data_IF_081281859380
#
_entry.id   IF_081281859380
#
_cell.length_a   1.000
_cell.length_b   1.000
_cell.length_c   1.000
_cell.angle_alpha   90.00
_cell.angle_beta   90.00
_cell.angle_gamma   90.00
#
_symmetry.space_group_name_H-M   'P 1'
#
loop_
_entity.id
_entity.type
_entity.pdbx_description
1 polymer ?
#
# COMPACT_ATOMS: atom_id res chain seq x y z
N UNK A 1 -2.04 -19.01 -2.52
CA UNK A 1 -3.06 -19.23 -2.17
C UNK A 1 -3.17 -17.85 -1.71
N UNK A 2 -4.15 -17.45 -1.56
CA UNK A 2 -4.86 -15.93 -0.88
C UNK A 2 -5.02 -16.18 0.87
N UNK A 3 -4.33 -15.05 1.23
CA UNK A 3 -4.70 -15.05 2.95
C UNK A 3 -6.04 -15.23 3.53
N UNK A 4 -7.24 -14.66 3.05
CA UNK A 4 -8.41 -15.04 3.23
C UNK A 4 -8.59 -16.77 3.29
N UNK A 5 -8.64 -17.01 1.91
CA UNK A 5 -8.68 -18.69 1.95
C UNK A 5 -8.02 -19.40 2.87
N UNK A 6 -6.63 -19.24 3.24
CA UNK A 6 -6.49 -19.99 4.85
C UNK A 6 -7.07 -19.72 5.61
N UNK A 7 -7.53 -18.37 5.83
CA UNK A 7 -7.88 -18.09 7.23
C UNK A 7 -9.53 -18.69 6.98
N UNK A 8 -10.09 -18.58 5.87
CA UNK A 8 -11.53 -19.46 6.30
C UNK A 8 -11.00 -21.28 5.85
N UNK A 9 -10.31 -21.90 5.74
CA UNK A 9 -10.14 -23.25 5.89
C UNK A 9 -9.71 -23.46 7.23
N UNK A 10 -9.09 -22.53 7.83
CA UNK A 10 -8.69 -22.51 9.65
C UNK A 10 -9.94 -22.41 10.21
N UNK A 11 -10.59 -21.93 10.01
CA UNK A 11 -12.05 -21.58 10.46
C UNK A 11 -13.41 -22.75 10.28
N UNK A 12 -12.92 -23.78 9.25
CA UNK A 12 -13.63 -24.41 8.66
C UNK A 12 -13.22 -25.48 9.59
N UNK A 13 -12.16 -25.87 9.27
CA UNK A 13 -11.10 -26.96 10.61
C UNK A 13 -11.96 -27.26 11.87
N UNK A 14 -11.70 -25.63 12.84
CA UNK A 14 -12.28 -25.71 13.74
C UNK A 14 -13.53 -25.70 14.13
N UNK A 15 -13.91 -25.24 13.49
CA UNK A 15 -15.97 -25.59 13.22
C UNK A 15 -15.86 -27.14 12.91
N UNK A 16 -15.34 -27.99 12.81
CA UNK A 16 -15.70 -29.49 11.81
C UNK A 16 -15.39 -30.00 13.27
N UNK A 17 -14.41 -29.30 14.59
CA UNK A 17 -13.71 -29.62 15.62
C UNK A 17 -12.66 -30.59 15.88
N UNK A 18 -11.64 -29.94 14.57
CA UNK A 18 -10.23 -30.08 14.86
C UNK A 18 -9.84 -29.60 16.01
N UNK A 19 -8.25 -30.23 16.05
CA UNK A 19 -7.80 -29.45 17.49
C UNK A 19 -6.82 -28.17 17.01
N UNK A 20 -6.65 -27.63 17.79
CA UNK A 20 -6.14 -26.11 17.47
C UNK A 20 -4.46 -26.49 17.19
N UNK A 21 -4.11 -27.36 17.61
CA UNK A 21 -2.93 -27.80 16.95
C UNK A 21 -2.56 -28.42 15.30
N UNK A 22 -3.65 -29.24 14.89
CA UNK A 22 -3.72 -29.48 13.76
C UNK A 22 -4.06 -28.40 12.78
N UNK A 23 -5.22 -27.46 13.64
CA UNK A 23 -5.63 -26.50 12.68
C UNK A 23 -4.68 -25.11 12.32
N UNK A 24 -3.39 -24.95 13.19
CA UNK A 24 -2.16 -24.16 13.14
C UNK A 24 -1.18 -24.84 12.53
N UNK A 25 -0.90 -25.83 12.17
CA UNK A 25 0.13 -26.61 11.75
C UNK A 25 -0.35 -26.55 10.42
N UNK A 26 -1.53 -26.74 9.49
CA UNK A 26 -1.90 -26.37 8.07
C UNK A 26 -1.52 -25.16 7.71
N UNK A 27 -2.28 -24.08 8.40
CA UNK A 27 -1.85 -22.25 8.74
C UNK A 27 -0.69 -22.00 8.44
N UNK A 28 0.19 -22.70 8.95
CA UNK A 28 1.90 -22.40 9.07
C UNK A 28 2.58 -22.48 7.51
N UNK A 29 1.81 -23.27 7.14
CA UNK A 29 2.36 -23.90 5.37
C UNK A 29 2.16 -22.75 4.55
N UNK A 30 1.61 -21.70 4.70
CA UNK A 30 1.22 -20.78 4.16
C UNK A 30 1.66 -19.59 3.73
N UNK A 31 2.03 -18.83 2.51
CA UNK A 31 2.73 -17.76 2.68
C UNK A 31 2.05 -16.10 3.00
N UNK A 32 2.11 -15.96 4.25
CA UNK A 32 1.24 -15.09 4.39
C UNK A 32 2.23 -13.61 4.75
N UNK A 33 1.81 -12.25 4.37
CA UNK A 33 2.84 -11.18 4.85
C UNK A 33 3.12 -11.16 6.24
N UNK A 34 4.21 -10.82 6.30
CA UNK A 34 4.61 -10.09 8.05
C UNK A 34 3.37 -9.89 9.07
N UNK A 35 2.51 -8.65 8.49
CA UNK A 35 1.70 -7.63 8.51
C UNK A 35 0.23 -8.94 8.84
N UNK A 36 0.08 -9.51 8.29
CA UNK A 36 -1.02 -10.66 8.01
C UNK A 36 -1.00 -11.55 9.06
N UNK A 37 0.44 -12.33 9.32
CA UNK A 37 0.62 -12.89 10.47
C UNK A 37 0.47 -12.27 12.34
N UNK A 38 0.79 -11.06 12.28
CA UNK A 38 0.67 -10.49 13.22
C UNK A 38 -0.39 -10.07 13.27
N UNK A 39 -1.46 -9.82 12.71
CA UNK A 39 -3.25 -9.76 12.84
C UNK A 39 -3.83 -10.90 12.75
N UNK A 40 -3.19 -12.25 12.27
CA UNK A 40 -3.82 -13.24 12.93
C UNK A 40 -3.77 -13.60 14.01
N UNK A 41 -2.35 -13.61 14.82
CA UNK A 41 -1.73 -13.88 16.09
C UNK A 41 -2.77 -12.85 16.52
N UNK A 42 -2.67 -11.81 16.69
CA UNK A 42 -3.59 -10.80 17.22
C UNK A 42 -5.25 -10.97 17.60
N UNK A 43 -5.55 -11.31 16.75
CA UNK A 43 -7.19 -12.45 16.78
C UNK A 43 -7.41 -13.51 17.07
N UNK A 44 -6.41 -14.28 17.33
CA UNK A 44 -5.96 -15.44 17.47
C UNK A 44 -6.11 -15.32 19.10
N UNK A 45 -4.96 -14.78 19.78
CA UNK A 45 -4.65 -14.44 20.93
C UNK A 45 -6.28 -13.74 21.72
N UNK A 46 -6.55 -12.91 21.00
CA UNK A 46 -7.59 -12.23 21.68
C UNK A 46 -8.94 -13.65 21.73
N UNK A 47 -9.21 -13.84 20.97
CA UNK A 47 -10.60 -15.04 20.86
C UNK A 47 -10.06 -16.08 22.08
N UNK A 48 -8.81 -16.92 21.55
CA UNK A 48 -8.55 -18.05 22.51
C UNK A 48 -8.53 -17.10 24.32
N UNK A 49 -7.57 -15.99 24.38
CA UNK A 49 -7.97 -15.44 26.29
C UNK A 49 -9.29 -14.75 26.50
N UNK A 50 -9.84 -14.24 25.42
CA UNK A 50 -10.88 -14.29 25.88
C UNK A 50 -12.20 -14.79 26.48
N UNK A 51 -11.84 -16.58 25.59
CA UNK A 51 -12.55 -17.30 25.19
C UNK A 51 -13.69 -17.26 24.31
N UNK A 52 -13.09 -16.41 23.96
CA UNK A 52 -14.44 -16.23 23.02
C UNK A 52 -14.25 -17.39 21.56
N UNK A 53 -15.42 -17.21 20.23
CA UNK A 53 -15.65 -18.16 19.45
C UNK A 53 -14.21 -17.51 18.36
N UNK A 54 -13.68 -18.30 18.07
CA UNK A 54 -12.06 -18.65 17.33
C UNK A 54 -12.59 -18.64 16.09
N UNK A 55 -13.59 -19.92 15.69
CA UNK A 55 -14.19 -19.49 14.50
C UNK A 55 -14.87 -18.21 13.39
N UNK A 56 -15.64 -17.83 14.47
CA UNK A 56 -16.18 -16.25 14.24
C UNK A 56 -15.55 -15.27 14.16
N UNK A 57 -14.30 -15.11 14.69
CA UNK A 57 -13.51 -14.26 14.95
C UNK A 57 -12.29 -14.16 13.56
N UNK A 58 -11.95 -15.91 13.05
CA UNK A 58 -11.89 -16.22 12.25
C UNK A 58 -12.21 -15.61 10.81
N UNK A 59 -13.48 -15.77 10.84
CA UNK A 59 -14.29 -15.96 9.60
C UNK A 59 -14.48 -13.53 9.15
N UNK A 60 -14.83 -13.11 10.07
CA UNK A 60 -14.24 -11.89 10.21
C UNK A 60 -12.86 -11.43 10.19
N UNK A 61 -11.95 -11.90 10.45
CA UNK A 61 -10.43 -11.61 9.66
C UNK A 61 -10.37 -12.29 8.42
N UNK A 62 -10.55 -13.01 7.97
CA UNK A 62 -10.99 -13.75 6.35
C UNK A 62 -11.43 -12.63 6.11
N UNK A 63 -12.98 -12.34 6.36
CA UNK A 63 -13.49 -10.79 5.25
C UNK A 63 -12.44 -9.47 5.20
N UNK A 64 -11.71 -9.53 6.56
CA UNK A 64 -10.69 -8.32 5.91
C UNK A 64 -9.80 -8.24 5.38
N UNK A 65 -9.37 -9.52 5.35
CA UNK A 65 -8.01 -10.03 4.21
C UNK A 65 -8.12 -9.72 3.51
N UNK A 66 -10.00 -10.69 2.71
CA UNK A 66 -10.15 -10.64 1.36
C UNK A 66 -10.37 -9.28 0.99
N UNK A 67 -11.31 -7.84 1.54
CA UNK A 67 -10.98 -6.56 1.66
C UNK A 67 -9.84 -6.05 1.09
N UNK A 68 -8.44 -5.96 2.13
CA UNK A 68 -7.45 -5.94 1.88
C UNK A 68 -6.61 -6.31 0.50
N UNK A 69 -6.80 -7.70 0.22
CA UNK A 69 -6.75 -7.94 -0.81
C UNK A 69 -7.12 -7.57 -2.03
N UNK A 70 -8.34 -7.20 -2.21
CA UNK A 70 -9.59 -6.28 -3.50
C UNK A 70 -9.03 -5.29 -3.45
N UNK A 71 -8.65 -4.35 -1.97
CA UNK A 71 -8.02 -2.95 -2.17
C UNK A 71 -6.79 -2.57 -2.96
N UNK A 72 -5.58 -3.86 -2.58
CA UNK A 72 -4.57 -3.61 -2.69
C UNK A 72 -4.57 -4.20 -4.57
N UNK A 73 -4.81 -4.68 -5.16
CA UNK A 73 -5.58 -5.11 -6.42
C UNK A 73 -5.57 -4.07 -6.91
N UNK A 74 -6.60 -3.10 -6.51
CA UNK A 74 -6.65 -2.17 -7.09
C UNK A 74 -5.89 -1.02 -7.13
N UNK A 75 -5.23 -0.89 -5.99
CA UNK A 75 -3.67 0.99 -5.94
C UNK A 75 -2.64 -0.20 -7.07
N UNK A 76 -2.63 -1.49 -6.82
CA UNK A 76 -1.48 -2.10 -7.80
C UNK A 76 -1.87 -1.82 -9.24
N UNK A 77 -3.02 -1.51 -9.62
CA UNK A 77 -3.59 -1.35 -11.00
C UNK A 77 -3.50 0.09 -10.99
N UNK A 78 -4.05 0.82 -10.36
CA UNK A 78 -3.97 2.73 -10.38
C UNK A 78 -2.48 3.03 -10.61
N UNK A 79 -1.46 2.10 -9.79
CA UNK A 79 -0.34 2.68 -9.40
C UNK A 79 0.49 2.65 -11.52
N UNK A 80 -0.09 1.76 -11.83
CA UNK A 80 0.68 0.98 -13.41
C UNK A 80 0.50 2.23 -14.30
N UNK A 81 -0.47 2.71 -14.10
CA UNK A 81 -0.96 3.52 -15.14
C UNK A 81 0.33 4.98 -14.89
N UNK A 82 0.71 5.94 -13.84
CA UNK A 82 1.42 6.80 -13.81
C UNK A 82 2.77 6.13 -13.93
N UNK A 83 3.37 4.99 -13.33
CA UNK A 83 4.43 4.00 -13.67
C UNK A 83 5.03 3.85 -15.26
N UNK A 84 4.05 3.85 -15.87
CA UNK A 84 3.66 3.43 -17.55
C UNK A 84 4.30 5.35 -18.54
N UNK A 85 3.49 6.24 -17.77
CA UNK A 85 3.36 7.26 -18.95
C UNK A 85 4.94 7.88 -18.16
N UNK A 86 5.42 7.43 -17.27
CA UNK A 86 6.50 8.23 -16.66
C UNK A 86 7.62 7.34 -17.81
N UNK A 87 7.74 6.13 -17.53
CA UNK A 87 8.74 5.34 -18.41
C UNK A 87 8.75 5.63 -20.11
N UNK A 88 7.39 6.06 -20.37
CA UNK A 88 7.19 6.61 -21.90
C UNK A 88 8.01 7.86 -22.14
N UNK A 89 7.45 8.52 -21.62
CA UNK A 89 8.09 10.68 -21.07
C UNK A 89 9.87 10.23 -21.33
N UNK A 90 10.64 9.49 -20.39
CA UNK A 90 11.65 9.49 -20.06
C UNK A 90 12.58 8.39 -21.11
N UNK A 91 11.73 7.87 -21.77
CA UNK A 91 12.59 6.67 -22.67
C UNK A 91 12.20 7.38 -24.06
N UNK A 92 11.43 9.01 -24.60
CA UNK A 92 11.62 9.83 -25.32
C UNK A 92 12.55 10.03 -26.12
N UNK A 93 13.52 10.99 -25.39
CA UNK A 93 14.77 11.48 -25.74
C UNK A 93 15.58 10.58 -26.11
N UNK A 94 15.64 9.49 -25.75
CA UNK A 94 16.49 8.10 -26.26
C UNK A 94 16.26 7.48 -27.73
N UNK A 95 15.27 7.72 -28.02
CA UNK A 95 14.19 6.82 -29.48
C UNK A 95 14.45 7.96 -30.30
N UNK A 96 14.24 9.36 -29.73
CA UNK A 96 14.80 10.28 -30.85
C UNK A 96 15.83 10.80 -30.96
N UNK A 97 16.72 10.07 -30.13
CA UNK A 97 18.41 9.93 -30.44
C UNK A 97 18.56 9.09 -31.66
N UNK A 98 18.23 7.88 -30.77
CA UNK A 98 17.94 6.81 -32.25
C UNK A 98 17.46 6.87 -33.41
N UNK A 99 16.07 7.45 -33.41
CA UNK A 99 15.67 8.08 -35.00
C UNK A 99 16.93 8.45 -35.87
N UNK A 100 16.94 9.68 -34.94
CA UNK A 100 18.00 10.50 -35.86
C UNK A 100 19.14 9.84 -36.43
N UNK A 101 19.92 9.08 -35.06
CA UNK A 101 21.33 8.12 -35.92
C UNK A 101 20.46 7.28 -37.07
N UNK A 102 19.46 6.90 -37.35
CA UNK A 102 19.26 5.84 -38.71
C UNK A 102 18.46 6.86 -39.64
N UNK A 103 18.21 8.09 -39.31
CA UNK A 103 18.03 8.92 -40.28
C UNK A 103 19.33 9.43 -41.35
N UNK A 104 20.39 8.75 -40.59
CA UNK A 104 21.89 8.89 -41.46
C UNK A 104 22.20 10.67 -40.88
N UNK A 105 21.47 10.93 -39.81
CA UNK A 105 21.83 12.08 -39.15
C UNK A 105 22.85 11.89 -38.00
N UNK A 106 24.11 12.23 -38.21
CA UNK A 106 25.30 11.64 -37.38
C UNK A 106 25.04 12.41 -35.79
N UNK A 107 24.81 12.27 -34.96
CA UNK A 107 23.90 12.74 -33.62
C UNK A 107 24.69 12.43 -32.70
N UNK A 108 25.17 11.01 -32.75
CA UNK A 108 26.22 10.48 -31.26
C UNK A 108 27.34 10.83 -31.48
N UNK A 109 27.93 10.66 -33.04
CA UNK A 109 29.27 11.00 -33.40
C UNK A 109 29.84 12.08 -33.25
N UNK A 110 28.85 12.80 -33.49
CA UNK A 110 28.93 14.49 -33.62
C UNK A 110 28.83 15.00 -32.46
N UNK A 111 27.70 14.59 -31.25
CA UNK A 111 28.01 15.00 -30.13
C UNK A 111 29.56 14.76 -29.33
N UNK A 112 29.53 13.62 -29.34
CA UNK A 112 30.53 13.06 -28.84
C UNK A 112 32.57 13.26 -29.34
N UNK A 113 32.13 13.73 -30.47
CA UNK A 113 33.54 14.80 -30.84
C UNK A 113 33.52 16.19 -30.85
N UNK A 114 32.41 17.09 -30.23
CA UNK A 114 32.43 18.26 -29.29
C UNK A 114 32.95 18.22 -28.19
N UNK A 115 33.15 19.24 -27.30
CA UNK A 115 33.38 19.75 -26.38
C UNK A 115 31.61 20.19 -25.85
N UNK A 116 31.21 20.72 -26.80
CA UNK A 116 29.65 21.51 -26.98
C UNK A 116 28.93 20.26 -26.64
N UNK A 117 28.87 19.55 -27.57
CA UNK A 117 27.85 18.37 -27.73
C UNK A 117 27.59 17.43 -26.60
N UNK A 118 29.15 17.02 -26.12
CA UNK A 118 29.23 16.13 -25.01
C UNK A 118 28.82 17.11 -23.39
N UNK A 119 29.03 17.77 -22.99
CA UNK A 119 28.86 18.68 -22.26
C UNK A 119 26.86 18.92 -22.27
N UNK A 120 26.41 19.06 -23.65
CA UNK A 120 25.06 19.14 -23.59
C UNK A 120 24.49 17.65 -23.19
N UNK A 121 24.79 16.40 -23.70
CA UNK A 121 24.60 14.92 -23.82
C UNK A 121 24.14 14.74 -22.06
N UNK A 122 25.63 15.42 -21.51
CA UNK A 122 26.30 15.03 -20.19
C UNK A 122 24.95 15.76 -19.20
N UNK A 123 24.75 17.22 -19.18
CA UNK A 123 23.69 17.71 -18.36
C UNK A 123 22.34 17.45 -18.70
N UNK A 124 21.40 16.46 -20.13
CA UNK A 124 20.91 16.35 -20.63
C UNK A 124 20.24 14.47 -19.87
N UNK A 125 21.51 14.03 -19.62
CA UNK A 125 21.82 12.54 -18.98
C UNK A 125 21.56 13.06 -17.26
N UNK A 126 22.18 14.03 -16.76
CA UNK A 126 21.54 14.46 -15.64
C UNK A 126 20.67 14.57 -14.80
N UNK A 127 20.10 15.45 -15.90
CA UNK A 127 18.19 15.67 -15.79
C UNK A 127 17.44 14.94 -15.68
N UNK A 128 17.74 13.49 -16.84
CA UNK A 128 17.02 12.28 -16.74
C UNK A 128 17.29 11.66 -15.35
N UNK A 129 18.42 11.47 -14.83
CA UNK A 129 18.65 10.75 -13.67
C UNK A 129 18.17 11.08 -12.68
N UNK A 130 17.94 12.57 -12.73
CA UNK A 130 17.40 13.35 -11.37
C UNK A 130 15.58 13.04 -11.61
N UNK A 131 14.79 13.33 -12.68
CA UNK A 131 13.65 12.65 -13.23
C UNK A 131 13.35 11.24 -12.28
N UNK A 132 13.89 10.49 -12.77
CA UNK A 132 13.54 9.50 -12.59
C UNK A 132 13.83 9.12 -11.15
N UNK A 133 15.11 9.52 -10.10
CA UNK A 133 14.93 9.38 -8.96
C UNK A 133 14.43 10.50 -8.39
N UNK A 134 13.95 11.31 -8.73
CA UNK A 134 12.55 12.27 -7.83
C UNK A 134 10.95 11.17 -7.90
N UNK A 135 11.05 10.98 -9.87
CA UNK A 135 9.74 9.84 -9.72
C UNK A 135 9.33 8.49 -8.69
N UNK A 136 10.91 8.26 -9.32
CA UNK A 136 11.12 6.66 -8.31
C UNK A 136 10.72 6.95 -6.75
N UNK A 137 10.91 7.85 -6.05
CA UNK A 137 11.03 8.01 -4.40
C UNK A 137 9.77 9.01 -4.19
N UNK A 138 8.59 9.67 -5.06
CA UNK A 138 7.60 10.06 -5.21
C UNK A 138 6.67 8.53 -4.92
N UNK A 139 6.97 7.71 -6.13
CA UNK A 139 6.11 6.62 -5.94
C UNK A 139 6.20 5.30 -4.85
N UNK A 140 7.52 5.38 -4.28
CA UNK A 140 7.99 4.94 -3.03
C UNK A 140 7.34 5.59 -1.98
N UNK A 141 7.28 6.60 -1.72
CA UNK A 141 6.66 7.38 -0.71
C UNK A 141 5.19 7.13 -0.55
N UNK A 142 4.85 7.20 -1.69
CA UNK A 142 3.33 6.61 -1.74
C UNK A 142 2.98 5.21 -2.06
N UNK A 143 3.40 4.43 -2.07
CA UNK A 143 3.58 3.09 -1.14
C UNK A 143 2.31 2.87 0.23
N UNK A 144 1.39 1.95 -0.12
CA UNK A 144 0.65 2.05 1.15
C UNK A 144 1.49 1.17 2.48
N UNK A 145 1.52 1.75 4.08
CA UNK A 145 1.81 1.05 4.57
C UNK A 145 0.45 -0.15 4.90
N UNK A 146 1.01 -1.66 4.99
CA UNK A 146 0.31 -2.40 5.63
C UNK A 146 -0.12 -1.89 7.53
N UNK A 147 -1.43 -1.86 7.70
CA UNK A 147 -1.94 -1.28 8.42
C UNK A 147 -3.45 -1.68 8.33
N UNK A 148 -4.24 -2.46 9.77
CA UNK A 148 -5.73 -2.20 10.12
C UNK A 148 -6.35 -1.15 10.83
N UNK A 149 -7.15 0.00 10.89
CA UNK A 149 -7.04 0.82 11.99
C UNK A 149 -8.62 0.11 12.58
N UNK A 150 -9.20 -0.70 12.29
CA UNK A 150 -10.31 -1.24 12.77
C UNK A 150 -9.84 -2.67 13.54
N UNK A 151 -8.73 -2.74 13.23
CA UNK A 151 -8.63 -4.40 13.87
C UNK A 151 -8.48 -4.45 15.90
N UNK A 152 -8.33 -3.07 16.41
CA UNK A 152 -8.44 -3.02 17.67
C UNK A 152 -10.09 -3.50 17.80
N UNK A 153 -11.10 -2.44 17.45
CA UNK A 153 -12.41 -2.53 17.56
C UNK A 153 -13.08 -3.87 17.14
N UNK A 154 -12.22 -4.98 16.08
CA UNK A 154 -13.26 -5.74 16.03
C UNK A 154 -12.30 -7.17 17.23
N UNK A 155 -11.12 -6.98 17.85
CA UNK A 155 -10.54 -7.46 18.98
C UNK A 155 -11.36 -7.43 20.05
N UNK A 156 -11.79 -6.39 20.55
CA UNK A 156 -12.82 -5.60 21.38
C UNK A 156 -14.14 -6.34 21.22
N UNK A 157 -14.66 -6.19 19.79
CA UNK A 157 -16.14 -7.38 19.88
C UNK A 157 -15.79 -8.62 20.00
N UNK A 158 -14.46 -9.35 19.77
CA UNK A 158 -14.12 -10.41 20.11
C UNK A 158 -14.64 -10.66 21.47
N UNK A 159 -14.23 -9.90 22.62
CA UNK A 159 -14.25 -9.75 23.92
C UNK A 159 -15.41 -9.49 24.91
N UNK A 160 -15.90 -9.04 24.11
CA UNK A 160 -17.96 -8.41 24.30
C UNK A 160 -18.41 -9.83 23.93
N UNK A 161 -18.37 -10.74 22.79
CA UNK A 161 -19.22 -11.55 22.62
C UNK A 161 -18.53 -12.28 23.59
N UNK A 162 -17.85 -12.59 24.11
CA UNK A 162 -17.05 -13.53 25.24
C UNK A 162 -17.56 -13.18 26.41
N UNK A 163 -18.02 -12.32 26.72
CA UNK A 163 -19.09 -11.94 27.77
C UNK A 163 -18.18 -11.07 28.83
N UNK A 164 -17.42 -10.35 28.37
CA UNK A 164 -16.08 -9.77 29.16
C UNK A 164 -17.15 -8.28 28.93
N UNK A 165 -16.73 -7.34 29.73
CA UNK A 165 -17.01 -6.18 30.17
C UNK A 165 -16.33 -4.84 28.98
N UNK A 166 -16.77 -3.81 28.18
CA UNK A 166 -16.30 -3.32 27.18
C UNK A 166 -15.04 -2.77 27.84
N UNK A 167 -14.29 -2.39 29.44
CA UNK A 167 -13.20 -2.07 29.87
C UNK A 167 -12.35 -3.39 29.96
N UNK A 168 -12.91 -4.34 30.01
CA UNK A 168 -11.91 -5.51 30.38
C UNK A 168 -11.75 -6.57 29.19
N UNK A 169 -12.55 -6.14 27.86
CA UNK A 169 -12.28 -6.54 26.42
C UNK A 169 -11.44 -5.89 26.25
N UNK A 170 -11.38 -4.05 26.48
CA UNK A 170 -10.54 -3.08 25.58
C UNK A 170 -9.33 -2.93 26.39
N UNK A 171 -9.09 -3.50 28.03
CA UNK A 171 -7.36 -4.10 28.52
C UNK A 171 -7.04 -5.04 27.77
N UNK A 172 -7.72 -6.00 27.18
CA UNK A 172 -7.25 -7.05 26.66
C UNK A 172 -6.43 -7.18 25.77
N UNK A 173 -7.59 -6.12 24.63
CA UNK A 173 -7.34 -5.71 23.58
C UNK A 173 -5.77 -5.01 23.12
N UNK A 174 -5.67 -4.30 23.91
CA UNK A 174 -4.46 -3.06 24.18
C UNK A 174 -2.96 -4.03 24.93
N UNK A 175 -3.03 -5.20 25.33
CA UNK A 175 -1.82 -6.25 26.03
C UNK A 175 -1.71 -7.01 24.44
N UNK A 176 -3.01 -7.40 23.92
CA UNK A 176 -2.78 -8.27 22.44
C UNK A 176 -2.10 -7.34 21.44
N UNK A 177 -2.79 -5.83 21.15
CA UNK A 177 -1.76 -5.34 20.18
C UNK A 177 -0.66 -4.81 20.32
N UNK A 178 0.01 -4.59 21.44
CA UNK A 178 1.21 -4.46 22.38
C UNK A 178 2.36 -5.70 21.81
N UNK A 179 1.59 -6.79 22.64
CA UNK A 179 2.68 -7.66 21.98
C UNK A 179 2.39 -8.11 20.89
N UNK A 180 1.83 -8.45 19.67
CA UNK A 180 1.39 -8.70 18.43
C UNK A 180 2.24 -7.45 16.85
N UNK A 181 1.93 -6.23 17.26
CA UNK A 181 2.14 -5.13 16.45
C UNK A 181 3.44 -4.53 17.02
N UNK A 182 3.70 -4.52 18.60
CA UNK A 182 4.83 -3.85 19.20
C UNK A 182 4.40 -2.05 18.69
N UNK A 183 3.27 -1.93 19.01
CA UNK A 183 2.69 -0.31 19.21
C UNK A 183 1.34 -0.43 20.12
N UNK A 184 1.31 0.81 20.53
CA UNK A 184 0.17 0.75 21.68
C UNK A 184 -1.14 1.57 21.11
N UNK A 185 -2.28 0.87 21.25
CA UNK A 185 -3.31 1.45 20.67
C UNK A 185 -3.31 2.93 21.05
N UNK A 186 -3.89 3.75 19.96
CA UNK A 186 -3.96 5.13 19.71
C UNK A 186 -4.52 5.56 20.50
N UNK A 187 -4.73 6.85 20.90
CA UNK A 187 -5.61 7.95 21.82
C UNK A 187 -6.92 7.88 20.96
N UNK A 188 -6.67 8.18 19.62
CA UNK A 188 -8.30 7.92 18.50
C UNK A 188 -8.69 6.61 18.77
N UNK A 189 -7.89 5.62 19.07
CA UNK A 189 -8.90 4.81 18.89
C UNK A 189 -9.44 4.26 20.11
N UNK A 190 -9.28 4.23 21.48
CA UNK A 190 -9.64 4.53 22.73
C UNK A 190 -10.36 5.49 22.54
N UNK A 191 -10.63 6.23 22.24
CA UNK A 191 -11.50 7.82 22.63
C UNK A 191 -12.90 7.06 21.20
N UNK A 192 -12.26 6.66 20.18
CA UNK A 192 -13.43 5.64 19.21
C UNK A 192 -14.47 4.82 19.97
N UNK A 193 -13.80 4.02 21.12
CA UNK A 193 -14.20 3.03 21.57
C UNK A 193 -15.51 3.82 22.89
N UNK A 194 -14.63 4.31 23.60
CA UNK A 194 -15.21 5.47 24.47
C UNK A 194 -16.96 6.38 23.89
N UNK A 195 -16.50 6.87 22.88
CA UNK A 195 -17.71 7.14 21.90
C UNK A 195 -19.13 5.77 21.70
N UNK A 196 -18.32 4.89 21.45
CA UNK A 196 -18.92 4.23 20.84
C UNK A 196 -19.96 3.53 22.19
N UNK A 197 -19.74 3.47 23.38
CA UNK A 197 -20.14 3.09 24.52
C UNK A 197 -21.02 3.87 24.61
N UNK A 198 -20.59 5.05 24.96
CA UNK A 198 -21.36 6.61 25.57
C UNK A 198 -23.09 6.30 24.12
N UNK A 199 -22.39 6.06 22.98
CA UNK A 199 -23.89 6.16 21.80
C UNK A 199 -24.57 4.79 22.49
N UNK A 200 -23.51 3.73 22.69
CA UNK A 200 -24.58 2.12 23.28
C UNK A 200 -25.46 2.23 24.62
N UNK A 201 -25.13 3.28 25.34
CA UNK A 201 -25.71 3.48 26.53
C UNK A 201 -26.83 4.35 26.83
N UNK A 202 -26.79 5.20 25.66
CA UNK A 202 -27.59 6.59 25.45
C UNK A 202 -28.77 5.80 23.98
N UNK A 203 -28.44 5.01 23.59
CA UNK A 203 -29.46 4.57 22.10
C UNK A 203 -30.09 3.18 22.02
N UNK A 204 -29.37 2.44 23.19
CA UNK A 204 -29.76 0.84 23.18
C UNK A 204 -29.31 0.19 22.20
N UNK A 205 -28.47 0.32 21.82
CA UNK A 205 -28.42 -0.07 20.72
C UNK A 205 -26.81 -0.97 20.88
N UNK A 206 -26.73 -2.44 20.75
CA UNK A 206 -25.42 -3.35 20.61
C UNK A 206 -24.31 -2.60 20.21
N UNK A 207 -23.60 -2.91 21.90
CA UNK A 207 -22.29 -2.14 21.14
C UNK A 207 -21.29 -2.90 20.80
N UNK A 208 -21.47 -3.91 20.22
CA UNK A 208 -20.69 -4.60 19.05
C UNK A 208 -21.00 -4.78 17.80
N UNK A 209 -22.53 -4.13 17.67
CA UNK A 209 -22.67 -3.91 15.87
C UNK A 209 -21.70 -2.43 15.54
N UNK A 210 -22.05 -1.21 16.84
CA UNK A 210 -21.28 -0.23 16.75
C UNK A 210 -20.00 -0.10 16.37
N UNK A 211 -19.04 -0.70 17.53
CA UNK A 211 -17.86 -1.17 16.89
C UNK A 211 -17.25 -2.00 15.71
N UNK A 212 -18.26 -3.06 15.37
CA UNK A 212 -18.18 -3.94 13.83
C UNK A 212 -18.00 -2.55 13.11
N UNK A 213 -19.30 -2.01 12.63
CA UNK A 213 -19.52 -0.81 11.86
C UNK A 213 -18.64 0.28 11.55
N UNK A 214 -17.85 0.80 12.86
CA UNK A 214 -16.93 1.99 12.80
C UNK A 214 -15.17 0.77 12.20
N UNK A 215 -15.31 0.12 12.69
CA UNK A 215 -14.00 -0.55 12.11
C UNK A 215 -14.04 -0.77 10.91
N UNK A 216 -14.95 -0.98 10.33
CA UNK A 216 -15.44 -1.13 8.53
C UNK A 216 -15.40 0.23 8.17
N UNK A 217 -15.70 1.34 8.88
CA UNK A 217 -15.78 2.73 7.93
C UNK A 217 -14.11 3.27 8.39
N UNK A 218 -13.67 3.28 9.23
CA UNK A 218 -12.18 3.09 9.46
C UNK A 218 -11.39 3.11 7.84
N UNK A 219 -11.36 1.24 7.96
CA UNK A 219 -11.26 0.72 7.02
C UNK A 219 -11.60 1.20 5.94
N UNK A 220 -12.91 1.48 5.38
CA UNK A 220 -13.02 2.41 4.50
C UNK A 220 -12.66 3.80 4.11
N UNK A 221 -12.36 4.51 5.24
CA UNK A 221 -11.74 5.83 5.31
C UNK A 221 -10.66 5.97 4.70
N UNK A 222 -9.90 5.03 5.73
CA UNK A 222 -7.89 4.60 5.22
C UNK A 222 -8.05 4.11 3.46
N UNK A 223 -8.80 3.78 3.47
CA UNK A 223 -8.86 3.51 1.77
C UNK A 223 -9.06 4.22 0.99
N UNK A 224 -10.17 5.21 1.10
CA UNK A 224 -10.53 6.29 0.50
C UNK A 224 -9.13 7.71 0.76
N UNK A 225 -8.45 7.32 1.59
CA UNK A 225 -7.69 8.45 1.70
C UNK A 225 -6.43 8.27 0.85
N UNK A 226 -6.13 7.11 0.36
CA UNK A 226 -5.02 6.28 0.20
C UNK A 226 -5.28 6.55 -1.41
N UNK A 227 -6.67 6.27 -2.01
CA UNK A 227 -6.89 6.52 -3.65
C UNK A 227 -6.96 7.81 -3.71
N UNK A 228 -7.21 9.01 -2.65
CA UNK A 228 -7.01 10.29 -2.99
C UNK A 228 -5.96 11.01 -3.11
N UNK A 229 -4.52 10.30 -2.24
CA UNK A 229 -3.32 10.33 -2.70
C UNK A 229 -2.91 9.56 -3.29
N UNK A 230 -3.00 8.93 -4.16
CA UNK A 230 -2.69 8.19 -5.20
C UNK A 230 -3.11 8.73 -6.49
N UNK A 231 -4.47 9.62 -6.64
CA UNK A 231 -5.27 10.63 -7.24
C UNK A 231 -3.98 11.90 -7.10
N UNK A 232 -3.72 12.52 -6.50
CA UNK A 232 -3.00 13.28 -6.15
C UNK A 232 -1.15 13.33 -6.51
N UNK A 233 -0.72 11.97 -6.43
CA UNK A 233 0.22 11.78 -7.38
C UNK A 233 0.48 11.74 -7.98
N UNK A 234 -0.41 11.39 -9.08
CA UNK A 234 -0.57 10.86 -10.47
C UNK A 234 -0.73 12.42 -11.07
N UNK A 235 -0.58 13.59 -10.53
CA UNK A 235 -0.81 15.11 -11.29
C UNK A 235 0.26 15.62 -10.69
N UNK A 236 0.86 15.12 -9.49
CA UNK A 236 2.24 15.58 -9.21
C UNK A 236 3.23 15.05 -9.57
N UNK A 237 3.32 13.85 -10.28
CA UNK A 237 4.32 13.54 -11.26
C UNK A 237 4.86 13.98 -12.23
N UNK A 238 3.78 14.42 -12.88
CA UNK A 238 3.53 15.10 -14.21
C UNK A 238 4.47 16.33 -14.00
N UNK A 239 4.80 17.66 -12.84
CA UNK A 239 5.65 18.38 -12.84
C UNK A 239 7.00 18.07 -12.95
N UNK A 240 7.74 17.25 -12.10
CA UNK A 240 9.10 16.78 -12.26
C UNK A 240 9.18 16.29 -13.80
N UNK A 241 8.69 15.39 -14.32
CA UNK A 241 8.50 14.84 -15.76
C UNK A 241 8.64 15.70 -16.88
N UNK A 242 7.93 16.53 -16.45
CA UNK A 242 7.58 17.92 -17.59
C UNK A 242 8.73 18.79 -17.34
N UNK A 243 9.33 19.48 -16.46
CA UNK A 243 10.09 19.97 -16.30
C UNK A 243 11.45 19.91 -16.36
N UNK A 244 11.92 18.51 -15.97
CA UNK A 244 13.45 17.71 -16.30
C UNK A 244 13.04 16.97 -17.97
N UNK A 245 12.04 16.84 -18.48
CA UNK A 245 12.22 15.99 -19.84
C UNK A 245 12.66 16.47 -20.80
N UNK A 246 11.52 17.86 -20.64
CA UNK A 246 11.42 18.70 -22.09
C UNK A 246 13.12 19.59 -22.18
N UNK A 247 13.75 19.76 -21.20
CA UNK A 247 15.23 20.57 -20.69
C UNK A 247 16.04 19.29 -21.36
N UNK A 248 16.03 17.93 -20.66
CA UNK A 248 16.97 16.77 -21.10
C UNK A 248 16.45 16.42 -22.69
N UNK A 249 15.06 16.54 -23.08
CA UNK A 249 14.85 16.30 -24.43
C UNK A 249 15.42 17.23 -25.74
N UNK A 250 16.10 18.40 -24.86
CA UNK A 250 16.10 20.16 -25.95
C UNK A 250 18.13 18.81 -26.30
N UNK A 251 18.88 19.03 -24.72
CA UNK A 251 20.23 18.81 -24.56
C UNK A 251 20.55 17.67 -25.05
N UNK A 252 19.86 16.46 -25.39
CA UNK A 252 20.20 15.31 -25.57
C UNK A 252 19.80 15.07 -27.07
N UNK A 253 18.69 15.39 -27.39
CA UNK A 253 18.37 16.00 -29.15
C UNK A 253 18.70 16.59 -30.11
N UNK A 254 17.76 17.65 -29.71
CA UNK A 254 17.64 19.19 -30.21
C UNK A 254 19.26 19.63 -31.15
N UNK A 255 20.00 20.04 -29.43
CA UNK A 255 21.17 20.49 -29.51
C UNK A 255 22.80 19.52 -30.52
N UNK A 256 22.33 18.43 -30.44
CA UNK A 256 23.05 17.63 -31.00
C UNK A 256 23.04 17.24 -32.55
N UNK A 257 21.49 16.97 -32.63
CA UNK A 257 21.24 16.96 -33.99
C UNK A 257 21.87 18.70 -34.81
N UNK A 258 21.38 19.51 -34.12
CA UNK A 258 21.94 20.88 -34.75
C UNK A 258 23.18 20.90 -34.89
N UNK A 259 24.27 20.41 -34.60
CA UNK A 259 25.53 20.58 -34.43
C UNK A 259 26.08 19.33 -35.43
N UNK A 260 25.58 18.24 -35.40
CA UNK A 260 25.33 17.43 -36.64
C UNK A 260 25.03 17.96 -37.96
N UNK A 261 24.27 18.41 -38.51
CA UNK A 261 23.53 19.19 -39.16
C UNK A 261 24.33 20.27 -39.86
N UNK A 262 25.25 20.92 -38.94
CA UNK A 262 26.32 22.56 -38.85
C UNK A 262 27.55 22.06 -39.59
N UNK A 263 27.33 20.66 -39.57
CA UNK A 263 28.35 19.98 -39.98
C UNK A 263 28.65 18.82 -40.94
N UNK A 264 27.19 18.98 -41.42
CA UNK A 264 27.20 18.13 -42.60
C UNK A 264 26.93 18.97 -43.66
N UNK A 265 26.81 19.93 -43.70
CA UNK A 265 26.83 21.17 -44.56
C UNK A 265 28.15 21.86 -45.14
#
# INVERSE_FOLDING_TARGET
MSANLAVLELSALLRSGATNQVAISAFQQQALSEFQKKQFQFIWDMAKDSGGNIALALDRLAEVFESQHKQSSELKIAFASPRASANLILLLPILAVIFAELLGLPTISSALETSLGALAVGVGLILLIVARVVSLRMLEKAKPRESDPGAFLDAVVIGLSAGLSPRASSALAQNKAALNFGEQVSKEQLSALQDAVSVSEQSGIALSGILSARADAYRHRLWNQRRQALAKLTISLLLPLGLAALPAFVFLAVVPLGIGLFRAV
#
